data_IF_337486477508
#
_entry.id   IF_337486477508
#
_cell.length_a   1.000
_cell.length_b   1.000
_cell.length_c   1.000
_cell.angle_alpha   90.00
_cell.angle_beta   90.00
_cell.angle_gamma   90.00
#
_symmetry.space_group_name_H-M   'P 1'
#
loop_
_entity.id
_entity.type
_entity.pdbx_description
1 polymer ?
#
# COMPACT_ATOMS: atom_id res chain seq x y z
N UNK A 1 15.57 3.16 -17.86
CA UNK A 1 14.81 3.60 -16.61
C UNK A 1 13.40 3.63 -16.31
N UNK A 2 12.68 3.38 -17.45
CA UNK A 2 11.15 3.01 -16.63
C UNK A 2 10.98 1.66 -16.52
N UNK A 3 11.34 0.52 -16.99
CA UNK A 3 11.40 -0.98 -16.84
C UNK A 3 12.57 -1.34 -15.33
N UNK A 4 13.36 -0.43 -15.08
CA UNK A 4 14.05 -0.53 -13.72
C UNK A 4 12.92 -0.26 -12.66
N UNK A 5 12.15 1.12 -13.01
CA UNK A 5 11.67 1.35 -12.03
C UNK A 5 10.28 0.57 -11.70
N UNK A 6 10.16 -0.18 -12.75
CA UNK A 6 8.85 -0.75 -12.72
C UNK A 6 9.13 -2.22 -12.41
N UNK A 7 10.28 -3.03 -12.33
CA UNK A 7 10.91 -3.79 -11.31
C UNK A 7 11.03 -3.86 -10.31
N UNK A 8 11.46 -2.43 -9.67
CA UNK A 8 11.60 -1.75 -8.49
C UNK A 8 10.29 -1.65 -7.63
N UNK A 9 9.10 -1.13 -8.16
CA UNK A 9 8.03 -1.01 -7.65
C UNK A 9 7.60 -2.53 -7.68
N UNK A 10 7.67 -3.36 -8.84
CA UNK A 10 7.43 -4.62 -8.21
C UNK A 10 7.74 -5.55 -7.13
N UNK A 11 8.73 -5.11 -6.97
CA UNK A 11 9.74 -5.63 -6.13
C UNK A 11 9.46 -5.03 -4.13
N UNK A 12 9.64 -3.95 -4.08
CA UNK A 12 9.05 -2.95 -3.08
C UNK A 12 8.06 -3.25 -2.73
N UNK A 13 6.79 -3.41 -3.54
CA UNK A 13 5.13 -4.29 -3.45
C UNK A 13 5.37 -5.12 -2.71
N UNK A 14 6.52 -6.19 -2.11
CA UNK A 14 6.30 -7.12 -1.66
C UNK A 14 6.88 -6.90 0.19
N UNK A 15 7.85 -6.09 0.29
CA UNK A 15 8.40 -5.03 1.61
C UNK A 15 6.89 -4.67 1.82
N UNK A 16 6.15 -4.13 1.70
CA UNK A 16 4.42 -2.97 1.66
C UNK A 16 4.00 -4.45 2.54
N UNK A 17 3.68 -5.17 1.79
CA UNK A 17 2.74 -6.39 1.91
C UNK A 17 3.38 -6.83 3.44
N UNK A 18 4.49 -8.00 3.65
CA UNK A 18 5.28 -8.33 4.43
C UNK A 18 5.07 -7.46 6.25
N UNK A 19 5.68 -5.87 5.86
CA UNK A 19 6.09 -5.19 6.58
C UNK A 19 4.29 -4.83 7.12
N UNK A 20 3.25 -4.63 6.42
CA UNK A 20 2.18 -4.60 6.87
C UNK A 20 1.52 -5.48 7.40
N UNK A 21 1.49 -6.77 6.90
CA UNK A 21 1.01 -7.90 7.36
C UNK A 21 1.89 -8.51 8.74
N UNK A 22 3.01 -7.96 9.05
CA UNK A 22 3.96 -8.01 10.34
C UNK A 22 3.38 -6.80 11.38
N UNK A 23 3.03 -5.62 10.98
CA UNK A 23 2.43 -4.81 12.23
C UNK A 23 1.23 -5.09 12.59
N UNK A 24 0.64 -5.48 11.38
CA UNK A 24 -1.11 -6.09 11.64
C UNK A 24 -1.03 -7.50 12.85
N UNK A 25 -0.34 -8.54 12.47
CA UNK A 25 -0.35 -9.58 13.31
C UNK A 25 0.58 -8.98 14.86
N UNK A 26 1.31 -8.09 15.05
CA UNK A 26 1.80 -7.18 16.03
C UNK A 26 0.97 -6.72 16.69
N UNK A 27 -0.03 -5.80 15.83
CA UNK A 27 -0.78 -5.16 16.37
C UNK A 27 -2.39 -6.22 16.84
N UNK A 28 -2.46 -6.79 16.71
CA UNK A 28 -3.49 -7.68 16.80
C UNK A 28 -2.95 -8.75 18.71
N UNK A 29 -1.80 -9.18 18.38
CA UNK A 29 -1.31 -9.99 19.42
C UNK A 29 -1.26 -8.99 20.63
N UNK A 30 -0.69 -7.62 20.23
CA UNK A 30 -0.48 -6.91 21.41
C UNK A 30 -1.62 -6.45 22.22
N UNK A 31 -2.76 -6.39 21.14
CA UNK A 31 -4.49 -5.85 21.64
C UNK A 31 -4.88 -6.32 22.62
N UNK A 32 -5.12 -7.91 21.70
CA UNK A 32 -5.63 -8.83 22.88
C UNK A 32 -5.35 -9.75 24.32
N UNK A 33 -3.59 -9.38 24.08
CA UNK A 33 -2.66 -10.22 25.24
C UNK A 33 -2.48 -8.98 25.96
N UNK A 34 -2.98 -7.61 25.84
CA UNK A 34 -2.88 -6.11 26.35
C UNK A 34 -1.20 -6.32 26.80
N UNK A 35 -0.50 -6.08 25.71
CA UNK A 35 1.11 -6.40 25.65
C UNK A 35 1.38 -4.93 26.24
N UNK A 36 2.51 -4.75 26.59
CA UNK A 36 3.19 -3.29 27.03
C UNK A 36 3.67 -3.29 25.17
N UNK A 37 3.67 -2.05 25.01
CA UNK A 37 3.66 -1.41 24.02
C UNK A 37 5.50 -0.87 24.08
N UNK A 38 6.12 -1.66 22.95
CA UNK A 38 7.99 -1.34 23.67
C UNK A 38 8.71 -0.33 22.27
N UNK A 39 9.30 -0.09 22.28
CA UNK A 39 10.83 0.47 21.21
C UNK A 39 10.17 -0.50 19.80
N UNK A 40 9.95 -2.21 19.91
CA UNK A 40 10.17 -2.89 18.98
C UNK A 40 8.73 -2.28 17.99
N UNK A 41 8.02 -2.21 18.91
CA UNK A 41 6.38 -2.12 17.73
C UNK A 41 6.53 -0.75 17.51
N UNK A 42 6.96 0.68 18.10
CA UNK A 42 7.07 1.63 17.42
C UNK A 42 7.90 1.73 16.66
N UNK A 43 8.92 1.02 16.58
CA UNK A 43 9.62 0.78 14.45
C UNK A 43 9.09 0.35 13.80
N UNK A 44 8.60 -0.82 14.17
CA UNK A 44 7.71 -1.56 13.37
C UNK A 44 6.44 -0.64 12.84
N UNK A 45 5.68 -0.11 13.67
CA UNK A 45 4.78 0.88 13.14
C UNK A 45 5.21 1.85 12.26
N UNK A 46 6.71 2.49 12.39
CA UNK A 46 7.53 3.63 11.90
C UNK A 46 7.83 2.99 10.72
N UNK A 47 8.61 2.08 10.48
CA UNK A 47 9.10 1.46 9.34
C UNK A 47 8.45 1.19 8.49
N UNK A 48 6.89 0.72 8.88
CA UNK A 48 6.28 -0.05 7.76
C UNK A 48 5.76 1.41 6.98
N UNK A 49 4.93 2.38 7.75
CA UNK A 49 4.28 3.46 7.20
C UNK A 49 5.73 4.05 5.91
N UNK A 50 6.96 4.65 6.52
CA UNK A 50 8.11 4.93 5.54
C UNK A 50 8.32 3.36 4.88
N UNK A 51 8.23 2.70 4.73
CA UNK A 51 8.33 1.54 3.29
C UNK A 51 7.17 1.75 2.67
N UNK A 52 5.95 2.00 3.28
CA UNK A 52 4.55 2.67 2.31
C UNK A 52 5.09 3.64 1.51
N UNK A 53 5.50 4.75 2.12
CA UNK A 53 5.49 6.06 1.57
C UNK A 53 6.10 5.73 -0.02
N UNK A 54 7.81 4.68 0.31
CA UNK A 54 9.07 5.06 -0.54
C UNK A 54 8.01 4.15 -1.78
N UNK A 55 7.48 3.06 -1.36
CA UNK A 55 6.38 2.57 -2.00
C UNK A 55 5.66 3.56 -2.99
N UNK A 56 5.05 4.12 -2.81
CA UNK A 56 4.20 5.43 -3.21
C UNK A 56 4.86 6.00 -3.72
N UNK A 57 5.72 6.82 -3.69
CA UNK A 57 6.82 7.80 -4.36
C UNK A 57 7.58 7.33 -5.67
N UNK A 58 7.74 5.88 -5.55
CA UNK A 58 8.23 5.17 -6.62
C UNK A 58 6.63 5.37 -7.54
N UNK A 59 5.80 4.57 -7.12
CA UNK A 59 4.34 4.48 -8.03
C UNK A 59 4.09 5.43 -8.40
N UNK A 60 3.82 7.29 -8.13
CA UNK A 60 3.99 8.22 -9.03
C UNK A 60 4.86 8.70 -9.94
N UNK A 61 6.01 8.18 -9.81
CA UNK A 61 6.90 8.59 -10.68
C UNK A 61 6.77 7.24 -12.00
N UNK A 62 6.68 6.10 -11.38
CA UNK A 62 6.12 5.43 -12.49
C UNK A 62 4.51 6.00 -13.30
N UNK A 63 3.97 6.42 -12.43
CA UNK A 63 2.42 7.11 -13.17
C UNK A 63 2.98 7.81 -14.45
N UNK A 64 3.93 8.87 -14.24
CA UNK A 64 4.07 10.17 -14.79
C UNK A 64 4.49 9.31 -16.23
N UNK A 65 5.53 8.04 -15.64
CA UNK A 65 6.61 7.79 -17.09
C UNK A 65 5.75 6.87 -17.93
N UNK A 66 4.46 6.25 -17.39
CA UNK A 66 3.94 5.35 -18.19
C UNK A 66 3.15 5.22 -19.37
N UNK A 67 3.68 4.51 -20.48
CA UNK A 67 2.81 4.58 -21.60
C UNK A 67 1.38 4.09 -21.97
N UNK A 68 0.80 3.73 -20.74
CA UNK A 68 -0.73 2.96 -20.58
C UNK A 68 -1.25 4.65 -19.79
N UNK A 69 -0.71 5.18 -19.00
CA UNK A 69 -1.36 6.37 -18.03
C UNK A 69 -1.27 7.65 -19.36
N UNK A 70 0.63 7.34 -20.36
CA UNK A 70 -0.26 8.63 -20.83
C UNK A 70 -1.32 8.44 -22.35
N UNK A 71 -1.44 7.14 -22.47
CA UNK A 71 -2.72 6.81 -23.60
C UNK A 71 -4.12 7.03 -22.68
N UNK A 72 -3.88 6.65 -21.44
CA UNK A 72 -5.58 7.09 -21.23
C UNK A 72 -6.03 8.32 -20.48
N UNK A 73 -5.04 9.53 -20.51
CA UNK A 73 -4.82 10.37 -20.51
C UNK A 73 -5.05 11.41 -21.72
N UNK A 74 -4.50 11.07 -22.58
CA UNK A 74 -5.00 11.80 -24.07
C UNK A 74 -5.91 11.15 -24.76
N UNK A 75 -6.38 9.75 -24.14
CA UNK A 75 -7.58 9.21 -25.31
C UNK A 75 -9.09 8.91 -24.26
N UNK A 76 -9.28 9.89 -23.12
CA UNK A 76 -9.66 9.71 -21.78
C UNK A 76 -11.27 8.95 -22.05
N UNK A 77 -11.86 9.08 -23.30
CA UNK A 77 -13.36 9.05 -23.34
C UNK A 77 -12.84 7.07 -23.86
N UNK A 78 -12.36 7.39 -24.58
CA UNK A 78 -12.30 5.96 -25.31
C UNK A 78 -11.69 5.17 -23.90
N UNK A 79 -10.68 5.25 -23.70
CA UNK A 79 -9.74 4.43 -22.91
C UNK A 79 -10.57 4.30 -21.16
N UNK A 80 -11.45 5.59 -20.83
CA UNK A 80 -12.45 5.10 -19.26
C UNK A 80 -13.47 3.72 -19.93
N UNK A 81 -13.40 3.30 -21.09
CA UNK A 81 -14.37 2.26 -21.18
C UNK A 81 -13.66 1.17 -21.41
N UNK A 82 -12.34 1.23 -21.41
CA UNK A 82 -11.41 -0.52 -21.37
C UNK A 82 -10.88 -0.24 -20.29
N UNK A 83 -11.42 -1.42 -19.44
CA UNK A 83 -10.59 -1.24 -17.92
C UNK A 83 -9.53 -1.47 -17.49
N UNK A 84 -8.34 -2.28 -18.58
CA UNK A 84 -6.76 -1.80 -18.31
C UNK A 84 -6.43 -0.84 -17.70
N UNK A 85 -7.22 0.36 -19.04
CA UNK A 85 -6.67 1.28 -18.70
C UNK A 85 -7.09 2.45 -17.82
N UNK A 86 -8.25 1.94 -17.37
CA UNK A 86 -9.10 2.23 -16.37
C UNK A 86 -8.71 1.98 -15.05
N UNK A 87 -8.03 1.00 -14.78
CA UNK A 87 -7.88 0.78 -13.48
C UNK A 87 -6.20 1.15 -13.61
N UNK A 88 -5.43 1.36 -14.19
CA UNK A 88 -4.19 1.67 -14.26
C UNK A 88 -3.93 3.47 -14.05
N UNK A 89 -5.06 3.81 -15.24
CA UNK A 89 -4.88 5.02 -15.04
C UNK A 89 -5.66 6.06 -14.40
N UNK A 90 -6.65 5.10 -13.33
CA UNK A 90 -7.28 5.99 -12.14
C UNK A 90 -7.71 4.92 -11.04
N UNK A 91 -7.65 3.88 -11.02
CA UNK A 91 -8.42 3.13 -9.78
C UNK A 91 -7.33 2.51 -8.97
N UNK A 92 -5.92 2.38 -9.68
CA UNK A 92 -5.10 1.79 -8.76
C UNK A 92 -4.13 2.99 -8.21
N UNK A 93 -4.02 3.76 -8.64
CA UNK A 93 -3.43 5.01 -8.32
C UNK A 93 -4.13 5.93 -6.36
N UNK A 94 -5.61 6.08 -7.20
CA UNK A 94 -6.64 6.38 -5.95
C UNK A 94 -6.60 5.20 -4.87
N UNK A 95 -6.55 4.16 -5.13
CA UNK A 95 -7.06 3.06 -3.85
C UNK A 95 -5.31 3.10 -3.21
N UNK A 96 -4.30 2.90 -3.65
CA UNK A 96 -2.86 2.94 -2.97
C UNK A 96 -2.87 4.43 -2.29
N UNK A 97 -2.99 5.49 -3.10
CA UNK A 97 -3.12 6.94 -2.16
C UNK A 97 -3.86 6.63 -0.71
N UNK A 98 -5.44 6.31 -1.05
CA UNK A 98 -6.41 6.02 -0.09
C UNK A 98 -5.47 4.94 0.96
N UNK A 99 -4.97 3.94 0.34
CA UNK A 99 -4.22 3.07 1.73
C UNK A 99 -3.48 3.92 2.59
N UNK A 100 -2.49 4.42 1.69
CA UNK A 100 -1.15 4.97 2.17
C UNK A 100 -1.69 6.21 3.48
N UNK A 101 -2.71 6.77 3.09
CA UNK A 101 -3.14 7.94 3.82
C UNK A 101 -3.76 7.20 5.22
N UNK A 102 -4.46 6.26 5.08
CA UNK A 102 -5.03 5.34 5.68
C UNK A 102 -3.81 4.98 6.75
N UNK A 103 -2.34 4.43 6.88
CA UNK A 103 -1.97 3.90 7.09
C UNK A 103 -0.88 4.90 8.42
N UNK A 104 -1.18 6.28 6.80
CA UNK A 104 -0.40 7.59 7.80
C UNK A 104 -0.68 7.90 9.16
N UNK A 105 -2.62 8.22 8.58
CA UNK A 105 -3.35 8.91 9.83
C UNK A 105 -3.14 7.27 11.07
N UNK A 106 -3.17 6.29 10.87
CA UNK A 106 -2.91 5.13 11.96
C UNK A 106 -1.84 5.10 12.60
N UNK A 107 -0.99 5.65 12.27
CA UNK A 107 0.47 5.43 12.62
C UNK A 107 0.68 6.96 13.34
N UNK A 108 0.25 8.05 12.68
CA UNK A 108 0.33 8.91 13.87
C UNK A 108 -0.86 9.09 15.07
N UNK A 109 -1.87 8.75 14.40
CA UNK A 109 -2.66 8.61 15.74
C UNK A 109 -2.24 7.57 16.57
N UNK A 110 -1.98 6.02 16.47
CA UNK A 110 -1.33 5.00 17.25
C UNK A 110 -0.08 6.20 18.01
N UNK A 111 0.91 6.40 17.63
CA UNK A 111 1.90 7.06 18.24
C UNK A 111 1.17 8.12 19.58
N UNK A 112 0.15 9.04 19.42
CA UNK A 112 0.23 9.87 20.15
C UNK A 112 -1.09 9.38 21.10
N UNK A 113 -1.28 8.02 21.19
CA UNK A 113 -2.61 7.20 22.24
C UNK A 113 -1.06 7.64 23.45
N UNK A 114 -2.10 7.15 24.78
CA UNK A 114 -1.79 7.12 26.18
C UNK A 114 -1.23 5.94 26.38
N UNK A 115 -2.37 4.84 26.15
CA UNK A 115 -2.14 3.51 26.65
C UNK A 115 -2.11 2.85 25.33
N UNK A 116 -0.77 1.59 26.02
CA UNK A 116 -0.19 0.46 25.16
C UNK A 116 -1.52 0.26 24.28
N UNK A 117 -2.60 -0.89 24.66
CA UNK A 117 -4.25 -1.34 24.27
C UNK A 117 -4.30 -0.60 23.23
N UNK A 118 -4.32 1.08 23.69
CA UNK A 118 -4.71 2.28 22.35
C UNK A 118 -4.35 2.02 21.47
N UNK A 119 -2.79 2.01 21.37
CA UNK A 119 -2.33 2.31 20.32
C UNK A 119 -1.75 1.00 19.65
N UNK A 120 -1.96 -0.04 20.04
CA UNK A 120 -1.79 -1.62 19.68
C UNK A 120 -3.32 -1.57 18.78
N UNK A 121 -4.83 -1.52 19.52
CA UNK A 121 -6.08 -1.44 19.06
C UNK A 121 -6.18 -0.30 17.48
N UNK A 122 -5.63 0.67 17.57
CA UNK A 122 -5.44 2.23 16.38
C UNK A 122 -4.66 1.41 15.52
N UNK A 123 -3.60 1.03 15.64
CA UNK A 123 -2.64 0.47 14.69
C UNK A 123 -3.58 -0.42 13.82
N UNK A 124 -3.79 -1.95 14.60
CA UNK A 124 -4.72 -2.98 13.97
C UNK A 124 -5.81 -2.55 12.88
N UNK A 125 -6.83 -1.47 13.70
CA UNK A 125 -7.54 -0.87 12.96
C UNK A 125 -7.10 -0.26 11.35
N UNK A 126 -6.53 0.69 11.26
CA UNK A 126 -6.20 1.55 10.29
C UNK A 126 -5.30 0.53 9.47
N UNK A 127 -4.44 -0.48 9.79
CA UNK A 127 -3.46 -0.66 8.89
C UNK A 127 -3.99 -1.82 8.55
N UNK A 128 -5.36 -2.68 9.07
CA UNK A 128 -5.86 -3.76 8.70
C UNK A 128 -6.55 -3.62 7.06
N UNK A 129 -7.83 -1.81 7.60
CA UNK A 129 -7.77 -1.51 6.65
C UNK A 129 -7.66 -0.81 5.24
N UNK A 130 -6.10 -0.51 5.25
CA UNK A 130 -5.06 -0.68 4.51
C UNK A 130 -4.60 -1.73 4.14
N UNK A 131 -4.21 -2.64 4.30
CA UNK A 131 -4.23 -3.90 4.08
C UNK A 131 -5.06 -4.54 3.13
N UNK A 132 -6.28 -4.24 3.36
CA UNK A 132 -7.64 -5.13 2.76
C UNK A 132 -7.54 -4.28 1.40
N UNK A 133 -7.11 -2.92 1.18
CA UNK A 133 -7.44 -1.80 0.06
C UNK A 133 -6.46 -2.23 -0.96
N UNK A 134 -5.07 -1.92 0.04
CA UNK A 134 -3.60 -3.00 -0.89
C UNK A 134 -3.65 -3.57 -1.96
N UNK A 135 -4.38 -5.40 -0.76
CA UNK A 135 -4.72 -6.19 -1.56
C UNK A 135 -5.76 -6.43 -2.80
N UNK A 136 -6.67 -5.73 -2.44
CA UNK A 136 -7.36 -5.73 -3.64
C UNK A 136 -6.99 -4.45 -4.65
N UNK A 137 -6.29 -3.59 -4.53
CA UNK A 137 -5.71 -2.90 -5.62
C UNK A 137 -4.51 -3.77 -6.24
N UNK A 138 -3.58 -4.30 -5.53
CA UNK A 138 -2.59 -5.16 -6.58
C UNK A 138 -3.05 -5.87 -7.94
N UNK A 139 -2.50 -5.54 -8.76
CA UNK A 139 -2.66 -6.65 -10.26
C UNK A 139 -2.28 -7.80 -9.81
N UNK A 140 -3.03 -8.85 -9.03
CA UNK A 140 -2.62 -10.41 -8.81
C UNK A 140 -2.86 -10.77 -9.80
N UNK A 141 -2.32 -11.92 -10.59
CA UNK A 141 -2.12 -13.02 -11.76
C UNK A 141 -3.61 -13.69 -11.44
N UNK A 142 -3.83 -13.38 -10.06
CA UNK A 142 -5.59 -14.13 -9.98
C UNK A 142 -6.72 -12.99 -9.57
N UNK A 143 -6.21 -11.45 -9.58
CA UNK A 143 -7.10 -11.00 -9.45
C UNK A 143 -8.30 -10.06 -10.69
N UNK A 144 -9.21 -10.13 -10.27
CA UNK A 144 -10.79 -10.21 -11.39
C UNK A 144 -10.17 -8.50 -11.69
N UNK A 145 -9.83 -7.86 -11.12
CA UNK A 145 -9.43 -6.35 -11.54
C UNK A 145 -8.28 -6.09 -12.51
N UNK A 146 -7.33 -6.60 -12.36
CA UNK A 146 -6.21 -6.53 -13.40
C UNK A 146 -5.03 -7.64 -13.15
N UNK A 147 -4.88 -8.21 -14.22
CA UNK A 147 -3.78 -9.32 -14.16
C UNK A 147 -2.22 -9.15 -14.23
N UNK A 148 -1.36 -9.46 -13.53
CA UNK A 148 0.02 -8.99 -13.56
C UNK A 148 0.62 -9.93 -13.17
N UNK A 149 1.87 -9.83 -13.66
CA UNK A 149 2.76 -11.02 -12.93
C UNK A 149 3.12 -10.69 -11.39
N UNK A 150 3.55 -11.80 -10.25
CA UNK A 150 3.87 -11.15 -9.18
C UNK A 150 4.77 -10.84 -8.88
N UNK A 151 5.98 -11.01 -10.05
CA UNK A 151 7.50 -10.44 -10.05
C UNK A 151 7.35 -9.58 -11.70
N UNK A 152 7.58 -8.08 -11.91
CA UNK A 152 7.87 -7.86 -13.62
C UNK A 152 9.44 -8.15 -13.78
N UNK A 153 10.15 -8.63 -15.09
CA UNK A 153 11.13 -8.62 -15.31
C UNK A 153 11.21 -7.70 -15.86
N UNK A 154 12.70 -7.42 -16.01
CA UNK A 154 13.29 -6.31 -17.29
C UNK A 154 12.75 -6.68 -18.70
#
# INVERSE_FOLDING_TARGET
MYFFLLFAHSLFRWAVVISLLYAVYRGIRGWRHKNIFTRRDDLVRHSTATIAHIQLAIGYVLYFKSPVVAYFRSHFHEAIRQFDFLFFGLIHIVLMTIAIVFITIGSSVAKRQDTATVKFRTMTIWFSLALIIIFIAIPWPFSPLANGPYIRSF
#
